data_IF_602652172524
#
_entry.id   IF_602652172524
#
_cell.length_a   1.000
_cell.length_b   1.000
_cell.length_c   1.000
_cell.angle_alpha   90.00
_cell.angle_beta   90.00
_cell.angle_gamma   90.00
#
_symmetry.space_group_name_H-M   'P 1'
#
loop_
_entity.id
_entity.type
_entity.pdbx_description
1 polymer ?
#
# COMPACT_ATOMS: atom_id res chain seq x y z
N UNK A 1 3.17 3.71 -8.59
CA UNK A 1 4.13 4.90 -7.87
C UNK A 1 3.59 5.18 -5.97
N UNK A 2 2.23 5.21 -6.01
CA UNK A 2 1.92 5.41 -4.86
C UNK A 2 2.10 4.15 -3.85
N UNK A 3 1.45 3.15 -4.64
CA UNK A 3 1.53 1.90 -3.57
C UNK A 3 2.87 1.17 -3.39
N UNK A 4 3.73 1.16 -4.08
CA UNK A 4 5.41 1.30 -3.55
C UNK A 4 5.70 1.51 -2.59
N UNK A 5 5.39 2.49 -1.72
CA UNK A 5 5.63 2.88 -0.39
C UNK A 5 4.87 2.15 0.50
N UNK A 6 4.03 1.76 0.58
CA UNK A 6 2.98 0.90 0.90
C UNK A 6 3.72 -0.55 1.35
N UNK A 7 3.73 -0.89 0.10
CA UNK A 7 4.32 -2.46 0.07
C UNK A 7 5.69 -2.85 0.85
N UNK A 8 6.77 -1.36 0.68
CA UNK A 8 8.02 -1.79 1.51
C UNK A 8 7.77 -1.58 3.12
N UNK A 9 6.75 -0.64 3.18
CA UNK A 9 6.53 -0.64 4.48
C UNK A 9 6.29 -1.75 5.54
N UNK A 10 4.91 -2.69 4.53
CA UNK A 10 4.22 -4.08 4.86
C UNK A 10 4.98 -4.81 5.02
N UNK A 11 6.57 -5.01 4.06
CA UNK A 11 7.44 -6.22 3.89
C UNK A 11 8.22 -6.07 4.54
N UNK A 12 8.57 -4.19 5.55
CA UNK A 12 9.37 -4.37 6.69
C UNK A 12 9.23 -4.88 7.82
N UNK A 13 7.75 -4.51 7.84
CA UNK A 13 6.74 -5.02 9.03
C UNK A 13 6.79 -6.40 9.20
N UNK A 14 6.16 -6.78 8.56
CA UNK A 14 5.65 -8.08 8.28
C UNK A 14 6.52 -9.10 7.30
N UNK A 15 7.62 -9.15 6.84
CA UNK A 15 8.47 -9.73 6.00
C UNK A 15 7.99 -10.02 4.89
N UNK A 16 8.13 -11.30 4.42
CA UNK A 16 8.23 -11.59 3.05
C UNK A 16 6.97 -12.07 2.34
N UNK A 17 6.62 -11.66 1.05
CA UNK A 17 5.08 -12.04 0.42
C UNK A 17 5.68 -13.84 0.19
N UNK A 18 3.92 -14.52 0.54
CA UNK A 18 3.78 -15.16 0.19
C UNK A 18 3.01 -15.85 -1.09
N UNK A 19 2.09 -14.84 -1.06
CA UNK A 19 0.90 -15.17 -2.02
C UNK A 19 0.89 -13.69 -2.32
N UNK A 20 0.81 -13.37 -4.12
CA UNK A 20 0.36 -11.96 -4.32
C UNK A 20 -1.11 -12.45 -5.13
N UNK A 21 -2.39 -11.73 -4.85
CA UNK A 21 -3.77 -12.22 -5.68
C UNK A 21 -4.16 -10.43 -6.19
N UNK A 22 -3.98 -9.98 -7.68
CA UNK A 22 -4.55 -9.34 -8.16
C UNK A 22 -6.20 -9.31 -8.20
N UNK A 23 -7.01 -8.26 -7.55
CA UNK A 23 -8.82 -8.42 -7.94
C UNK A 23 -8.79 -7.88 -9.07
N UNK A 24 -8.57 -6.27 -8.70
CA UNK A 24 -8.63 -5.45 -9.85
C UNK A 24 -7.21 -4.51 -10.29
N UNK A 25 -7.62 -4.01 -11.55
CA UNK A 25 -6.35 -3.66 -12.44
C UNK A 25 -6.70 -2.73 -13.24
N UNK A 26 -6.66 -1.00 -13.08
CA UNK A 26 -7.57 -0.16 -14.14
C UNK A 26 -6.49 0.93 -14.20
N UNK A 27 -6.73 1.66 -15.12
CA UNK A 27 -6.33 2.98 -15.38
C UNK A 27 -5.85 3.64 -14.07
N UNK A 28 -6.94 3.99 -13.34
CA UNK A 28 -7.02 4.70 -12.00
C UNK A 28 -7.29 4.33 -11.05
N UNK A 29 -7.25 2.60 -11.01
CA UNK A 29 -7.49 2.15 -9.53
C UNK A 29 -7.12 0.40 -9.67
N UNK A 30 -6.56 -0.10 -8.45
CA UNK A 30 -5.69 -1.28 -8.27
C UNK A 30 -5.96 -2.12 -6.57
N UNK A 31 -6.48 -3.30 -6.71
CA UNK A 31 -7.02 -3.91 -5.43
C UNK A 31 -6.53 -5.40 -5.72
N UNK A 32 -5.95 -5.68 -4.42
CA UNK A 32 -5.72 -6.90 -4.05
C UNK A 32 -5.87 -7.36 -2.86
N UNK A 33 -5.02 -8.87 -2.72
CA UNK A 33 -4.84 -9.58 -1.64
C UNK A 33 -3.29 -9.62 -1.51
N UNK A 34 -2.62 -9.55 -0.25
CA UNK A 34 -1.27 -9.90 -0.19
C UNK A 34 -1.16 -10.81 0.94
N UNK A 35 -0.81 -12.23 1.00
CA UNK A 35 0.15 -12.55 2.08
C UNK A 35 1.40 -12.47 2.69
N UNK A 36 1.67 -12.23 3.60
CA UNK A 36 3.32 -11.65 3.98
C UNK A 36 3.30 -13.11 5.31
N UNK A 37 4.63 -13.62 5.30
CA UNK A 37 5.02 -14.64 6.63
C UNK A 37 3.94 -14.05 7.87
N UNK A 38 3.61 -12.84 8.50
CA UNK A 38 2.99 -12.38 9.77
C UNK A 38 1.47 -11.81 9.27
N UNK A 39 1.32 -11.72 7.96
CA UNK A 39 -0.11 -10.82 8.38
C UNK A 39 -1.10 -11.23 6.73
N UNK A 40 -2.37 -10.87 6.59
CA UNK A 40 -2.41 -10.93 5.58
C UNK A 40 -3.54 -9.52 5.37
N UNK A 41 -3.41 -9.23 4.33
CA UNK A 41 -4.12 -7.57 4.09
C UNK A 41 -4.05 -8.13 2.49
N UNK A 42 -5.58 -6.95 2.92
CA UNK A 42 -6.38 -6.61 1.44
C UNK A 42 -6.24 -5.72 1.55
N UNK A 43 -5.88 -4.74 -0.09
CA UNK A 43 -5.43 -3.57 -0.11
C UNK A 43 -6.14 -2.86 -1.18
N UNK A 44 -6.34 -1.50 -1.40
CA UNK A 44 -6.95 -0.67 -2.39
C UNK A 44 -6.44 0.69 -2.89
N UNK A 45 -6.03 0.89 -3.90
CA UNK A 45 -5.30 1.86 -4.02
C UNK A 45 -6.32 3.27 -5.01
N UNK A 46 -6.44 3.82 -5.55
CA UNK A 46 -7.50 4.52 -6.14
C UNK A 46 -6.73 6.00 -6.68
N UNK A 47 -6.47 6.67 -7.87
CA UNK A 47 -6.84 8.50 -7.81
C UNK A 47 -7.85 8.67 -8.40
N UNK A 48 -8.81 7.64 -8.23
CA UNK A 48 -10.20 8.86 -8.38
C UNK A 48 -11.14 9.23 -7.32
N UNK A 49 -11.33 10.36 -7.36
CA UNK A 49 -11.96 11.17 -6.56
C UNK A 49 -13.88 10.55 -5.78
N UNK A 50 -13.93 10.00 -7.02
CA UNK A 50 -15.32 9.25 -6.88
C UNK A 50 -15.29 7.74 -5.71
N UNK A 51 -14.09 7.56 -5.61
CA UNK A 51 -13.81 6.32 -5.08
C UNK A 51 -13.40 6.85 -3.38
N UNK A 52 -13.69 7.95 -3.03
CA UNK A 52 -13.13 8.46 -1.69
C UNK A 52 -14.73 8.57 -1.06
N UNK A 53 -14.55 8.00 0.59
CA UNK A 53 -15.67 7.74 1.04
C UNK A 53 -16.18 9.10 1.80
N UNK A 54 -17.76 8.81 1.15
CA UNK A 54 -18.95 10.44 1.98
C UNK A 54 -18.31 11.27 2.73
N UNK A 55 -17.62 10.66 3.92
CA UNK A 55 -17.18 11.22 5.17
C UNK A 55 -15.97 12.07 4.87
N UNK A 56 -15.00 11.57 4.12
CA UNK A 56 -14.12 12.57 3.55
C UNK A 56 -14.55 13.38 2.28
N UNK A 57 -14.85 12.98 1.74
CA UNK A 57 -15.99 14.13 0.45
C UNK A 57 -16.35 15.13 1.48
N UNK A 58 -17.14 14.57 2.71
CA UNK A 58 -18.04 16.34 3.63
C UNK A 58 -16.89 16.75 3.73
N UNK A 59 -15.94 16.23 3.95
CA UNK A 59 -14.43 17.53 4.73
C UNK A 59 -13.98 17.89 4.01
N UNK A 60 -14.41 18.20 2.54
CA UNK A 60 -13.90 18.44 1.62
C UNK A 60 -11.77 18.21 1.29
N UNK A 61 -11.97 16.62 1.94
CA UNK A 61 -10.45 16.40 1.76
C UNK A 61 -10.30 15.65 0.25
N UNK A 62 -9.11 15.79 -0.27
CA UNK A 62 -8.57 15.00 -1.43
C UNK A 62 -7.58 14.09 -1.25
N UNK A 63 -7.70 13.53 0.43
CA UNK A 63 -6.83 12.12 0.83
C UNK A 63 -7.32 11.14 0.98
N UNK A 64 -7.31 10.49 1.41
CA UNK A 64 -7.62 9.48 2.55
C UNK A 64 -6.49 8.25 2.29
N UNK A 65 -6.20 8.22 3.45
CA UNK A 65 -4.91 6.77 3.62
C UNK A 65 -5.39 6.52 5.17
N UNK A 66 -5.47 4.84 4.96
CA UNK A 66 -5.59 4.46 6.42
C UNK A 66 -5.23 2.90 5.91
N UNK A 67 -4.81 2.46 6.99
CA UNK A 67 -4.75 0.79 7.67
C UNK A 67 -5.35 0.27 8.91
N UNK A 68 -6.36 -0.11 8.62
CA UNK A 68 -7.14 -1.15 9.56
C UNK A 68 -6.52 -2.67 10.19
N UNK A 69 -5.71 -2.54 11.27
CA UNK A 69 -5.37 -3.58 12.00
C UNK A 69 -6.38 -4.22 13.15
N UNK A 70 -6.76 -5.16 12.82
CA UNK A 70 -7.33 -6.01 13.98
C UNK A 70 -8.63 -5.23 14.44
N UNK A 71 -9.86 -4.79 13.31
CA UNK A 71 -10.35 -3.93 13.91
C UNK A 71 -10.23 -2.43 14.21
N UNK A 72 -9.43 -2.01 14.65
CA UNK A 72 -8.44 -0.86 14.76
C UNK A 72 -8.25 0.03 13.64
N UNK A 73 -8.58 1.23 13.33
CA UNK A 73 -8.27 2.05 11.94
C UNK A 73 -7.84 3.09 12.41
N UNK A 74 -6.17 3.47 11.45
CA UNK A 74 -5.58 4.21 11.43
C UNK A 74 -5.06 5.29 10.34
N UNK A 75 -5.92 6.27 10.66
CA UNK A 75 -5.75 7.03 9.54
C UNK A 75 -4.66 7.99 9.51
N UNK A 76 -3.82 8.06 8.43
CA UNK A 76 -3.11 9.23 8.16
C UNK A 76 -2.69 10.06 6.98
N UNK A 77 -4.02 10.34 6.71
CA UNK A 77 -4.03 10.92 5.48
C UNK A 77 -3.24 12.54 5.70
N UNK A 78 -2.82 13.18 6.26
CA UNK A 78 -1.82 14.28 6.43
C UNK A 78 -0.43 13.79 7.24
N UNK A 79 -0.20 13.19 7.47
CA UNK A 79 1.35 11.87 7.60
C UNK A 79 1.81 11.95 6.46
N UNK A 80 3.22 11.87 6.64
CA UNK A 80 4.36 11.64 6.10
C UNK A 80 4.76 12.93 5.13
N UNK A 81 4.53 14.09 6.40
CA UNK A 81 5.94 15.15 6.80
C UNK A 81 6.82 14.65 6.63
N UNK A 82 8.26 15.22 5.99
CA UNK A 82 9.61 15.18 7.05
C UNK A 82 10.14 14.16 6.61
N UNK A 83 9.89 13.02 5.44
CA UNK A 83 10.21 12.04 5.06
C UNK A 83 11.61 11.79 4.38
N UNK A 84 11.39 12.93 3.24
CA UNK A 84 12.93 13.64 2.67
C UNK A 84 13.53 13.79 3.48
N UNK A 85 13.67 14.82 4.75
CA UNK A 85 14.63 15.13 5.67
C UNK A 85 15.13 13.92 6.75
N UNK A 86 13.98 12.96 7.05
CA UNK A 86 14.76 11.68 7.74
C UNK A 86 15.37 10.68 6.65
N UNK A 87 15.03 10.55 5.92
CA UNK A 87 15.76 9.67 4.66
C UNK A 87 17.29 10.46 4.50
N UNK A 88 17.21 11.74 4.36
CA UNK A 88 18.68 12.25 4.19
C UNK A 88 19.36 12.04 5.33
N UNK A 89 18.69 12.07 6.72
CA UNK A 89 19.55 12.14 7.86
C UNK A 89 20.06 10.62 8.33
N UNK A 90 19.65 9.90 7.81
CA UNK A 90 19.71 8.29 7.73
C UNK A 90 21.05 8.09 6.49
N UNK A 91 20.89 8.17 5.48
CA UNK A 91 21.84 8.61 4.73
C UNK A 91 23.30 8.71 5.46
N UNK A 92 23.27 10.07 5.83
CA UNK A 92 24.54 10.57 6.42
C UNK A 92 24.40 10.06 7.70
N UNK A 93 24.07 8.99 8.37
CA UNK A 93 24.88 8.47 9.56
C UNK A 93 25.31 6.87 8.96
N UNK A 94 25.48 6.50 7.84
CA UNK A 94 25.28 5.44 6.87
C UNK A 94 24.28 4.46 7.44
N UNK A 95 23.14 4.72 7.45
CA UNK A 95 21.98 3.74 7.69
C UNK A 95 21.14 3.83 5.81
N UNK A 96 21.56 4.65 5.05
CA UNK A 96 21.05 4.82 4.01
C UNK A 96 20.44 3.53 3.61
N UNK A 97 19.35 3.08 2.80
CA UNK A 97 18.75 1.96 1.93
C UNK A 97 19.29 1.95 0.57
N UNK A 98 19.86 0.64 0.62
CA UNK A 98 20.32 0.20 -0.52
C UNK A 98 19.45 -0.69 -1.63
N UNK A 99 19.38 -0.80 -2.71
CA UNK A 99 19.32 -1.81 -3.66
C UNK A 99 18.07 -2.90 -3.37
N UNK A 100 18.60 -3.39 -2.12
CA UNK A 100 18.69 -4.59 -1.64
C UNK A 100 17.28 -4.48 -0.52
N UNK A 101 17.36 -3.14 -0.54
CA UNK A 101 16.00 -2.75 0.62
C UNK A 101 14.75 -2.56 -0.30
N UNK A 102 15.01 -2.60 -1.57
CA UNK A 102 13.78 -2.03 -2.60
C UNK A 102 13.68 -3.04 -2.86
N UNK A 103 14.08 -4.21 -3.20
CA UNK A 103 13.48 -5.21 -4.19
C UNK A 103 12.39 -5.91 -3.59
N UNK A 104 12.69 -6.11 -2.93
CA UNK A 104 10.95 -6.23 -2.47
C UNK A 104 10.30 -5.88 -2.76
N UNK A 105 9.76 -4.81 -2.62
CA UNK A 105 8.89 -3.53 -2.79
C UNK A 105 8.58 -3.67 -4.71
N UNK A 106 9.80 -3.65 -5.41
CA UNK A 106 9.78 -3.14 -6.25
C UNK A 106 9.10 -4.87 -7.07
N UNK A 107 9.07 -5.77 -6.68
CA UNK A 107 9.27 -7.34 -7.14
C UNK A 107 7.21 -7.43 -6.57
N UNK A 108 6.93 -6.75 -5.57
CA UNK A 108 5.51 -6.66 -5.62
C UNK A 108 4.74 -6.00 -6.63
N UNK A 109 5.26 -4.84 -7.00
CA UNK A 109 4.78 -3.73 -7.85
C UNK A 109 5.25 -4.63 -9.18
N UNK A 110 5.89 -5.03 -9.73
CA UNK A 110 5.90 -5.90 -10.81
C UNK A 110 4.84 -6.95 -11.08
N UNK A 111 4.80 -7.98 -9.94
CA UNK A 111 3.91 -9.16 -10.03
C UNK A 111 2.32 -8.72 -9.87
N UNK A 112 2.21 -7.17 -9.06
CA UNK A 112 0.87 -6.68 -9.58
C UNK A 112 0.75 -6.55 -10.68
N UNK A 113 1.64 -5.62 -11.86
CA UNK A 113 1.36 -5.40 -13.13
C UNK A 113 0.88 -6.83 -14.01
N UNK A 114 1.65 -7.72 -13.93
CA UNK A 114 1.75 -8.80 -14.60
C UNK A 114 0.87 -10.06 -14.32
N UNK A 115 0.68 -10.48 -12.61
CA UNK A 115 -0.40 -11.22 -12.69
C UNK A 115 -1.79 -11.12 -13.28
N UNK A 116 -2.16 -12.32 -13.92
CA UNK A 116 -3.93 -12.30 -13.87
C UNK A 116 -5.07 -12.01 -12.63
N UNK A 117 -5.62 -10.98 -13.02
CA UNK A 117 -6.96 -10.78 -12.22
C UNK A 117 -7.44 -12.02 -11.73
N UNK A 118 -7.76 -11.95 -10.63
CA UNK A 118 -8.46 -13.30 -10.01
C UNK A 118 -9.34 -12.88 -8.71
N UNK A 119 -10.80 -13.63 -8.53
CA UNK A 119 -11.68 -13.32 -8.01
C UNK A 119 -11.37 -14.25 -6.86
N UNK A 120 -10.02 -14.74 -6.63
CA UNK A 120 -9.69 -15.50 -5.21
C UNK A 120 -9.38 -14.87 -4.46
N UNK A 121 -8.98 -15.40 -2.80
CA UNK A 121 -8.80 -14.79 -1.16
C UNK A 121 -10.07 -14.15 -0.57
N UNK A 122 -9.59 -12.87 -0.02
CA UNK A 122 -10.35 -12.07 0.48
C UNK A 122 -10.39 -10.82 -0.48
N UNK A 123 -11.26 -10.22 -0.71
CA UNK A 123 -11.51 -8.98 -1.50
C UNK A 123 -11.56 -7.50 -0.07
N UNK A 124 -11.23 -6.67 -0.46
CA UNK A 124 -10.98 -5.50 -0.22
C UNK A 124 -12.80 -4.99 0.38
N UNK A 125 -13.31 -4.52 1.26
CA UNK A 125 -14.40 -4.08 1.14
C UNK A 125 -14.85 -3.15 0.36
N UNK A 126 -13.88 -2.10 -0.39
CA UNK A 126 -14.02 -0.80 -1.12
C UNK A 126 -14.44 -1.46 -2.54
N UNK A 127 -13.72 -3.02 -3.09
CA UNK A 127 -14.63 -3.74 -3.77
C UNK A 127 -15.87 -3.92 -4.04
N UNK A 128 -16.65 -3.39 -4.94
CA UNK A 128 -18.16 -3.93 -4.59
C UNK A 128 -18.69 -4.85 -5.49
#
# INVERSE_FOLDING_TARGET
NIGVHFYDMLSWIFGDVQENIVHVREKNKAAGYLEFNNARVRWFLSIDENDLPEFIKEKEQRTFRSITIDAQELEFSAGFTDLHTKSYEQILKGNGFGLEDSEKSINIVHDIRNLTISAAGFKHPFLK
#
